data_IF_932349898675
#
_entry.id   IF_932349898675
#
_cell.length_a   1.000
_cell.length_b   1.000
_cell.length_c   1.000
_cell.angle_alpha   90.00
_cell.angle_beta   90.00
_cell.angle_gamma   90.00
#
_symmetry.space_group_name_H-M   'P 1'
#
loop_
_entity.id
_entity.type
_entity.pdbx_description
1 polymer ?
#
# COMPACT_ATOMS: atom_id res chain seq x y z
N UNK A 1 -32.11 -42.30 -31.02
CA UNK A 1 -31.71 -42.05 -29.62
C UNK A 1 -29.96 -41.63 -30.12
N UNK A 2 -29.99 -40.40 -29.75
CA UNK A 2 -28.76 -39.68 -29.76
C UNK A 2 -27.67 -39.27 -31.29
N UNK A 3 -27.74 -38.31 -31.36
CA UNK A 3 -26.76 -37.08 -31.37
C UNK A 3 -27.18 -36.20 -32.53
N UNK A 4 -27.19 -34.95 -31.89
CA UNK A 4 -27.55 -33.37 -32.18
C UNK A 4 -26.22 -32.47 -33.04
N UNK A 5 -25.87 -32.72 -34.05
CA UNK A 5 -25.30 -31.52 -35.04
C UNK A 5 -24.79 -30.35 -34.39
N UNK A 6 -23.02 -30.66 -34.61
CA UNK A 6 -22.25 -29.20 -34.77
C UNK A 6 -22.72 -28.44 -35.57
N UNK A 7 -22.15 -27.73 -35.60
CA UNK A 7 -22.01 -25.94 -36.31
C UNK A 7 -23.07 -25.25 -36.78
N UNK A 8 -22.83 -24.03 -35.50
CA UNK A 8 -22.86 -23.07 -36.21
C UNK A 8 -22.04 -21.84 -35.82
N UNK A 9 -20.60 -21.28 -36.68
CA UNK A 9 -20.17 -20.13 -36.44
C UNK A 9 -21.28 -19.43 -37.18
N UNK A 10 -21.29 -18.37 -35.79
CA UNK A 10 -21.96 -17.18 -36.10
C UNK A 10 -21.54 -15.32 -35.68
N UNK A 11 -20.75 -15.04 -36.51
CA UNK A 11 -20.30 -13.72 -36.12
C UNK A 11 -21.17 -12.93 -36.03
N UNK A 12 -21.50 -12.18 -35.21
CA UNK A 12 -21.86 -10.88 -34.66
C UNK A 12 -20.71 -9.75 -33.58
N UNK A 13 -20.44 -8.87 -34.68
CA UNK A 13 -19.80 -7.59 -33.99
C UNK A 13 -20.89 -6.79 -33.90
N UNK A 14 -20.88 -6.53 -32.21
CA UNK A 14 -21.61 -4.99 -31.83
C UNK A 14 -20.93 -4.56 -30.20
N UNK A 15 -20.29 -3.28 -31.11
CA UNK A 15 -19.87 -2.58 -29.85
C UNK A 15 -20.90 -2.14 -28.93
N UNK A 16 -20.58 -2.58 -27.70
CA UNK A 16 -21.11 -1.37 -26.86
C UNK A 16 -19.90 -1.31 -25.22
N UNK A 17 -19.31 -0.28 -25.17
CA UNK A 17 -18.39 0.40 -24.38
C UNK A 17 -18.88 0.24 -22.95
N UNK A 18 -19.11 -0.08 -21.67
CA UNK A 18 -18.94 0.36 -20.35
C UNK A 18 -17.88 -0.10 -19.44
N UNK A 19 -17.45 0.63 -19.12
CA UNK A 19 -16.99 1.27 -18.06
C UNK A 19 -16.83 -0.01 -16.66
N UNK A 20 -15.93 -1.22 -17.18
CA UNK A 20 -15.68 -1.89 -15.66
C UNK A 20 -14.06 -2.13 -16.20
N UNK A 21 -13.36 -1.83 -17.20
CA UNK A 21 -12.29 -1.97 -17.29
C UNK A 21 -11.00 -1.18 -16.47
N UNK A 22 -11.68 -0.16 -15.94
CA UNK A 22 -10.56 1.43 -15.16
C UNK A 22 -9.72 0.78 -14.64
N UNK A 23 -9.94 0.35 -13.37
CA UNK A 23 -9.05 -0.32 -12.18
C UNK A 23 -7.77 -1.20 -12.82
N UNK A 24 -7.99 -2.18 -14.00
CA UNK A 24 -7.18 -2.72 -14.38
C UNK A 24 -6.16 -2.09 -15.39
N UNK A 25 -7.25 -1.30 -16.23
CA UNK A 25 -5.94 0.15 -17.17
C UNK A 25 -5.31 0.43 -16.32
N UNK A 26 -5.24 1.16 -15.32
CA UNK A 26 -4.52 2.38 -14.80
C UNK A 26 -3.62 1.31 -13.84
N UNK A 27 -3.71 0.02 -13.24
CA UNK A 27 -2.49 -1.13 -12.85
C UNK A 27 -1.90 -1.28 -14.68
N UNK A 28 -2.24 -1.43 -15.59
CA UNK A 28 -1.71 -1.73 -16.30
C UNK A 28 -0.54 -0.69 -16.99
N UNK A 29 -1.41 0.43 -16.96
CA UNK A 29 -0.37 1.58 -17.62
C UNK A 29 0.74 1.62 -16.34
N UNK A 30 0.43 1.85 -15.31
CA UNK A 30 1.54 1.62 -13.84
C UNK A 30 2.31 0.40 -14.68
N UNK A 31 2.00 -0.48 -15.08
CA UNK A 31 2.84 -1.74 -15.45
C UNK A 31 3.90 -1.50 -16.83
N UNK A 32 3.35 -0.94 -17.38
CA UNK A 32 3.39 -0.50 -18.92
C UNK A 32 5.35 0.44 -18.37
N UNK A 33 4.57 1.27 -17.77
CA UNK A 33 5.48 2.25 -17.37
C UNK A 33 6.85 2.08 -17.14
N UNK A 34 6.31 1.17 -15.59
CA UNK A 34 7.15 0.38 -14.78
C UNK A 34 8.19 -0.50 -15.60
N UNK A 35 7.82 -1.21 -17.06
CA UNK A 35 8.58 -1.81 -17.40
C UNK A 35 8.87 -1.34 -18.94
N UNK A 36 8.79 -0.27 -19.04
CA UNK A 36 9.47 1.13 -19.90
C UNK A 36 10.28 1.08 -19.04
N UNK A 37 10.56 1.52 -17.65
CA UNK A 37 11.45 1.81 -17.03
C UNK A 37 12.32 0.55 -16.57
N UNK A 38 12.01 -0.62 -16.44
CA UNK A 38 12.27 -1.68 -16.17
C UNK A 38 13.61 -2.26 -17.29
N UNK A 39 12.71 -1.56 -18.48
CA UNK A 39 13.68 -1.80 -20.07
C UNK A 39 14.64 -0.45 -19.94
N UNK A 40 14.80 0.72 -19.56
CA UNK A 40 15.45 1.50 -18.94
C UNK A 40 16.77 1.14 -18.21
N UNK A 41 16.53 -0.32 -17.18
CA UNK A 41 17.46 -0.78 -16.37
C UNK A 41 18.16 -1.70 -17.29
N UNK A 42 17.65 -2.81 -18.21
CA UNK A 42 18.07 -3.49 -19.72
C UNK A 42 19.18 -3.11 -20.06
N UNK A 43 18.65 -1.51 -20.47
CA UNK A 43 19.50 -0.40 -21.00
C UNK A 43 20.70 0.09 -20.58
N UNK A 44 21.13 0.09 -19.19
CA UNK A 44 22.11 0.32 -18.45
C UNK A 44 22.97 -0.43 -18.59
N UNK A 45 23.90 -0.58 -19.58
CA UNK A 45 25.22 -1.23 -20.38
C UNK A 45 26.08 0.14 -19.42
N UNK A 46 27.26 -0.84 -18.28
CA UNK A 46 28.25 -0.24 -17.94
C UNK A 46 29.10 0.79 -19.34
N UNK A 47 29.81 2.08 -18.82
CA UNK A 47 30.30 2.23 -19.79
C UNK A 47 31.67 2.04 -20.22
N UNK A 48 32.43 1.44 -21.15
CA UNK A 48 33.83 0.82 -21.13
C UNK A 48 34.24 2.05 -21.84
N UNK A 49 34.78 2.81 -21.24
CA UNK A 49 35.38 4.47 -21.15
C UNK A 49 36.89 3.50 -22.35
N UNK A 50 36.86 4.19 -23.73
CA UNK A 50 38.24 4.69 -24.34
C UNK A 50 39.50 3.99 -23.73
N UNK A 51 40.18 3.20 -24.37
CA UNK A 51 41.34 3.33 -24.38
C UNK A 51 41.74 2.11 -25.92
N UNK A 52 42.65 2.54 -26.55
CA UNK A 52 43.41 2.05 -27.87
C UNK A 52 44.22 1.09 -27.49
N UNK A 53 44.47 -0.21 -28.13
CA UNK A 53 45.49 -0.97 -28.21
C UNK A 53 45.73 -1.96 -29.42
N UNK A 54 46.50 -2.07 -30.28
CA UNK A 54 46.93 -2.42 -31.65
C UNK A 54 46.69 -3.89 -31.52
N UNK A 55 46.08 -4.48 -33.21
CA UNK A 55 46.32 -5.47 -33.70
C UNK A 55 47.85 -6.23 -33.89
N UNK A 56 47.79 -7.49 -33.55
CA UNK A 56 48.15 -8.71 -34.34
C UNK A 56 47.91 -10.04 -34.11
N UNK A 57 46.57 -10.69 -34.73
CA UNK A 57 47.29 -11.40 -35.77
C UNK A 57 47.86 -12.70 -34.90
N UNK A 58 47.67 -14.42 -35.09
CA UNK A 58 46.70 -14.87 -36.11
C UNK A 58 46.34 -16.66 -35.20
N UNK A 59 45.48 -16.97 -34.82
CA UNK A 59 44.87 -18.34 -35.65
C UNK A 59 43.64 -18.60 -35.87
N UNK A 60 43.01 -19.18 -37.00
CA UNK A 60 41.65 -19.27 -37.55
C UNK A 60 41.22 -20.78 -37.22
N UNK A 61 40.63 -21.02 -36.82
CA UNK A 61 39.43 -22.22 -36.85
C UNK A 61 37.97 -21.34 -37.29
N UNK A 62 37.46 -21.59 -37.82
CA UNK A 62 36.22 -21.18 -38.32
C UNK A 62 35.09 -21.99 -38.06
N UNK A 63 33.90 -21.18 -37.88
CA UNK A 63 32.45 -20.82 -38.18
C UNK A 63 32.14 -22.15 -36.95
N UNK A 64 31.19 -21.78 -36.09
CA UNK A 64 29.81 -22.50 -35.76
C UNK A 64 29.32 -21.35 -34.85
N UNK A 65 27.92 -20.88 -35.57
CA UNK A 65 27.58 -20.30 -34.95
C UNK A 65 27.28 -18.98 -34.08
N UNK A 66 27.19 -17.90 -35.13
CA UNK A 66 26.37 -16.36 -34.89
C UNK A 66 25.14 -16.98 -34.10
N UNK A 67 25.02 -17.03 -33.21
CA UNK A 67 23.91 -16.43 -32.19
C UNK A 67 24.74 -16.27 -30.64
N UNK A 68 24.92 -14.92 -30.13
CA UNK A 68 25.53 -14.36 -28.92
C UNK A 68 24.40 -15.01 -27.67
N UNK A 69 24.00 -16.09 -27.53
CA UNK A 69 22.93 -16.33 -26.30
C UNK A 69 23.84 -15.69 -25.36
N UNK A 70 23.87 -14.72 -25.16
CA UNK A 70 24.61 -14.31 -23.62
C UNK A 70 24.15 -14.85 -22.50
N UNK A 71 24.86 -15.70 -21.80
CA UNK A 71 25.40 -16.59 -21.41
C UNK A 71 25.27 -15.56 -19.78
N UNK A 72 23.89 -15.21 -19.00
CA UNK A 72 23.53 -14.53 -17.74
C UNK A 72 24.55 -13.10 -18.14
N UNK A 73 23.80 -12.06 -16.91
CA UNK A 73 24.85 -10.61 -16.74
C UNK A 73 26.17 -10.71 -16.40
N UNK A 74 26.86 -10.70 -16.74
CA UNK A 74 28.26 -9.71 -16.19
C UNK A 74 28.20 -9.08 -15.21
N UNK A 75 28.31 -9.59 -13.81
CA UNK A 75 29.20 -8.21 -12.12
C UNK A 75 30.38 -9.15 -11.76
N UNK A 76 31.10 -9.17 -12.50
CA UNK A 76 32.83 -9.23 -12.34
C UNK A 76 33.63 -7.63 -11.87
N UNK A 77 33.07 -6.83 -12.27
CA UNK A 77 32.86 -5.59 -11.78
C UNK A 77 32.80 -5.18 -9.85
N UNK A 78 31.72 -5.87 -9.83
CA UNK A 78 31.23 -5.68 -8.44
C UNK A 78 32.41 -6.06 -7.58
N UNK A 79 32.74 -5.27 -6.77
CA UNK A 79 33.65 -5.20 -5.47
C UNK A 79 33.01 -5.83 -4.12
N UNK A 80 33.87 -6.60 -3.87
CA UNK A 80 33.91 -7.18 -2.41
C UNK A 80 33.93 -6.44 -1.28
N UNK A 81 33.53 -6.52 -0.57
CA UNK A 81 33.53 -6.28 0.97
C UNK A 81 34.64 -6.91 1.95
N UNK A 82 35.59 -6.50 2.69
CA UNK A 82 36.74 -7.25 3.67
C UNK A 82 35.74 -8.41 4.47
N UNK A 83 34.79 -7.69 4.86
CA UNK A 83 34.06 -8.63 5.74
C UNK A 83 32.83 -9.15 4.94
N UNK A 84 32.94 -9.63 4.04
CA UNK A 84 31.55 -10.29 2.87
C UNK A 84 31.29 -11.51 3.55
N UNK A 85 32.35 -12.58 4.38
CA UNK A 85 31.75 -13.62 5.28
C UNK A 85 30.64 -13.47 5.87
N UNK A 86 30.86 -11.92 6.57
CA UNK A 86 29.82 -11.80 7.77
C UNK A 86 28.57 -11.01 6.83
N UNK A 87 27.88 -11.36 5.99
CA UNK A 87 27.15 -10.44 5.36
C UNK A 87 26.34 -11.39 4.55
N UNK A 88 24.92 -11.87 4.62
CA UNK A 88 23.94 -12.39 4.11
C UNK A 88 23.54 -11.88 2.90
N UNK A 89 23.26 -11.04 2.07
CA UNK A 89 23.20 -10.76 0.83
C UNK A 89 24.35 -10.65 -0.18
N UNK A 90 23.84 -10.78 -0.85
CA UNK A 90 24.17 -10.35 -2.49
C UNK A 90 23.60 -9.18 -3.27
N UNK A 91 23.66 -7.69 -3.86
CA UNK A 91 23.53 -6.74 -4.31
C UNK A 91 23.42 -6.85 -5.97
N UNK A 92 22.79 -7.00 -6.99
CA UNK A 92 23.01 -7.10 -8.31
C UNK A 92 22.71 -5.97 -8.73
N UNK A 93 23.56 -5.29 -10.30
CA UNK A 93 23.32 -4.10 -10.32
C UNK A 93 21.99 -3.55 -11.38
N UNK A 94 21.19 -5.01 -11.44
CA UNK A 94 19.48 -5.11 -12.18
C UNK A 94 18.89 -5.48 -11.22
N UNK A 95 19.14 -5.09 -10.34
CA UNK A 95 18.16 -4.83 -8.79
C UNK A 95 17.61 -6.52 -8.37
N UNK A 96 18.65 -7.36 -8.84
CA UNK A 96 18.43 -9.25 -7.97
C UNK A 96 18.99 -8.38 -6.87
N UNK A 97 18.47 -9.07 -5.57
CA UNK A 97 18.94 -9.72 -4.70
C UNK A 97 18.92 -11.24 -4.42
N UNK A 98 20.26 -11.95 -4.18
CA UNK A 98 20.37 -13.25 -3.59
C UNK A 98 20.67 -12.97 -1.40
N UNK A 99 19.88 -14.36 -1.39
CA UNK A 99 20.05 -14.00 0.15
C UNK A 99 20.68 -15.63 0.66
N UNK A 100 21.41 -15.63 2.02
CA UNK A 100 21.86 -16.79 2.15
C UNK A 100 20.73 -16.95 3.18
N UNK A 101 20.15 -18.10 3.17
CA UNK A 101 19.25 -18.59 4.16
C UNK A 101 19.83 -19.56 5.77
N UNK A 102 21.16 -19.61 5.29
CA UNK A 102 21.96 -20.78 6.34
C UNK A 102 22.91 -19.40 6.86
N UNK A 103 22.75 -18.01 6.94
CA UNK A 103 23.48 -17.00 7.63
C UNK A 103 22.76 -16.83 8.97
N UNK A 104 23.50 -16.57 10.08
CA UNK A 104 22.97 -16.24 11.26
C UNK A 104 21.89 -14.72 11.16
N UNK A 105 22.27 -14.18 10.57
CA UNK A 105 21.40 -13.08 9.77
C UNK A 105 20.63 -13.10 9.38
N UNK A 106 20.26 -14.22 8.67
CA UNK A 106 19.20 -14.35 7.72
C UNK A 106 17.68 -13.63 8.39
N UNK A 107 17.08 -13.87 9.28
CA UNK A 107 16.12 -14.02 9.77
C UNK A 107 15.68 -12.33 9.62
N UNK A 108 16.61 -11.02 10.13
CA UNK A 108 16.91 -10.19 10.41
C UNK A 108 16.93 -9.58 8.66
N UNK A 109 17.57 -9.91 7.65
CA UNK A 109 17.60 -9.70 6.48
C UNK A 109 16.82 -10.20 5.74
N UNK A 110 16.09 -11.25 6.14
CA UNK A 110 14.71 -11.75 5.07
C UNK A 110 13.14 -10.75 5.47
N UNK A 111 13.27 -10.65 6.99
CA UNK A 111 11.90 -9.54 7.45
C UNK A 111 12.86 -7.99 6.21
N UNK A 112 13.93 -7.90 6.64
CA UNK A 112 13.69 -6.14 5.60
C UNK A 112 13.68 -6.62 4.44
N UNK A 113 13.77 -7.88 3.77
CA UNK A 113 13.76 -8.15 2.16
C UNK A 113 12.24 -7.73 1.91
N UNK A 114 11.55 -8.57 3.16
CA UNK A 114 9.96 -8.83 2.31
C UNK A 114 9.38 -7.80 2.85
N UNK A 115 10.04 -6.31 2.86
CA UNK A 115 9.67 -5.33 3.43
C UNK A 115 9.69 -4.60 2.14
N UNK A 116 10.89 -4.57 1.03
CA UNK A 116 11.47 -4.18 0.58
C UNK A 116 11.09 -4.33 -0.92
N UNK A 117 11.34 -5.32 -1.49
CA UNK A 117 11.45 -6.24 -2.35
C UNK A 117 10.08 -7.56 -2.58
N UNK A 118 10.48 -7.86 -3.61
CA UNK A 118 9.20 -8.84 -3.88
C UNK A 118 10.19 -9.96 -4.34
N UNK A 119 9.89 -11.43 -3.64
CA UNK A 119 10.41 -12.96 -4.01
C UNK A 119 9.95 -13.11 -4.99
N UNK A 120 11.11 -13.72 -5.98
CA UNK A 120 11.32 -14.61 -7.07
C UNK A 120 11.25 -15.78 -6.86
N UNK A 121 12.35 -16.39 -6.07
CA UNK A 121 12.47 -17.85 -5.67
C UNK A 121 12.93 -18.17 -4.51
N UNK A 122 12.28 -19.18 -3.74
CA UNK A 122 12.81 -19.67 -1.98
C UNK A 122 13.11 -20.93 -2.01
N UNK A 123 14.76 -21.21 -2.49
CA UNK A 123 14.89 -22.54 -2.49
C UNK A 123 15.56 -23.14 -0.91
N UNK A 124 15.81 -23.89 -0.58
CA UNK A 124 16.36 -24.36 0.76
C UNK A 124 17.43 -23.17 1.44
N UNK A 125 18.05 -23.17 -0.08
CA UNK A 125 19.50 -22.52 0.93
C UNK A 125 19.84 -21.25 0.08
N UNK A 126 19.59 -20.58 -0.79
CA UNK A 126 19.28 -19.18 -1.56
C UNK A 126 17.71 -18.67 -2.29
N UNK A 127 18.13 -17.42 -1.76
CA UNK A 127 16.71 -16.99 -1.78
C UNK A 127 16.91 -15.84 -2.93
N UNK A 128 16.02 -15.50 -3.69
CA UNK A 128 16.26 -14.86 -4.72
C UNK A 128 14.97 -13.79 -4.52
N UNK A 129 15.02 -12.56 -3.99
CA UNK A 129 14.13 -11.08 -4.43
C UNK A 129 14.54 -10.12 -5.17
N UNK A 130 13.55 -9.42 -5.78
CA UNK A 130 13.94 -8.46 -7.05
C UNK A 130 13.17 -7.22 -6.76
N UNK A 131 14.33 -6.33 -6.76
CA UNK A 131 13.29 -4.68 -6.67
C UNK A 131 12.56 -4.43 -7.55
N UNK A 132 11.40 -4.28 -7.36
CA UNK A 132 10.71 -3.56 -8.23
C UNK A 132 10.48 -1.92 -7.70
N UNK A 133 9.76 -1.62 -8.61
CA UNK A 133 9.33 0.15 -8.91
C UNK A 133 8.12 0.04 -7.46
N UNK A 134 6.93 -1.31 -7.17
CA UNK A 134 6.44 -1.89 -6.91
C UNK A 134 6.33 -1.40 -5.24
N UNK A 135 7.57 -2.71 -5.14
CA UNK A 135 8.02 -3.51 -3.66
C UNK A 135 8.72 -1.90 -2.97
N UNK A 136 9.08 -1.32 -3.74
CA UNK A 136 9.30 -0.04 -3.36
C UNK A 136 8.63 0.95 -2.87
N UNK A 137 7.57 1.48 -3.56
CA UNK A 137 6.36 1.84 -3.06
C UNK A 137 5.90 1.53 -1.94
N UNK A 138 5.50 0.15 -1.68
CA UNK A 138 4.89 -0.54 -0.67
C UNK A 138 6.19 -0.03 0.51
N UNK A 139 7.27 -0.05 0.62
CA UNK A 139 8.06 0.27 1.49
C UNK A 139 7.86 1.48 1.98
N UNK A 140 7.58 2.69 0.89
CA UNK A 140 7.96 4.18 1.87
C UNK A 140 6.61 4.10 2.22
N UNK A 141 5.41 3.51 1.71
CA UNK A 141 4.06 3.65 1.82
C UNK A 141 3.78 2.80 3.29
N UNK A 142 5.09 2.64 3.93
CA UNK A 142 5.12 1.45 5.33
C UNK A 142 5.65 2.37 6.11
N UNK A 143 5.92 3.29 5.58
CA UNK A 143 6.80 4.74 6.39
C UNK A 143 8.42 4.31 6.91
N UNK A 144 8.86 3.67 5.48
CA UNK A 144 10.46 2.89 5.72
C UNK A 144 11.46 4.10 4.97
N UNK A 145 12.07 5.06 5.31
CA UNK A 145 12.95 6.15 5.25
C UNK A 145 13.71 5.67 3.65
N UNK A 146 13.91 6.45 2.97
CA UNK A 146 14.90 6.15 1.55
C UNK A 146 16.50 5.89 1.67
N UNK A 147 16.74 6.63 2.38
CA UNK A 147 18.54 6.26 3.44
C UNK A 147 18.56 5.16 4.19
N UNK A 148 17.28 4.94 5.08
CA UNK A 148 17.57 3.95 5.65
C UNK A 148 17.49 2.55 4.88
N UNK A 149 16.48 2.60 3.24
CA UNK A 149 16.90 1.17 3.09
C UNK A 149 18.11 0.94 2.11
N UNK A 150 18.63 2.08 1.50
CA UNK A 150 19.79 1.99 0.72
C UNK A 150 21.03 1.61 2.02
N UNK A 151 20.83 2.56 3.09
CA UNK A 151 22.04 2.32 4.55
C UNK A 151 21.88 0.59 5.12
N UNK A 152 20.51 -0.11 5.20
CA UNK A 152 20.43 -1.40 5.54
C UNK A 152 20.59 -2.46 4.84
N UNK A 153 20.15 -2.42 3.24
CA UNK A 153 20.46 -2.65 2.24
C UNK A 153 22.35 -2.96 2.18
N UNK A 154 22.89 -1.59 1.92
CA UNK A 154 24.25 -1.91 1.97
C UNK A 154 24.84 -2.60 3.25
N UNK A 155 24.87 -2.63 4.23
CA UNK A 155 25.08 -3.12 5.68
C UNK A 155 24.72 -4.71 5.40
N UNK A 156 23.99 -4.97 4.87
CA UNK A 156 23.36 -6.44 4.67
C UNK A 156 24.23 -7.61 3.44
N UNK A 157 24.79 -6.24 2.25
CA UNK A 157 25.37 -6.88 0.62
C UNK A 157 26.63 -6.66 1.26
N UNK A 158 27.29 -8.43 0.82
CA UNK A 158 28.72 -8.56 0.70
C UNK A 158 29.43 -7.83 -0.32
N UNK A 159 28.57 -7.06 -1.10
CA UNK A 159 29.53 -6.41 -2.02
C UNK A 159 29.54 -4.83 -1.93
N UNK A 160 30.16 -3.88 -2.19
CA UNK A 160 29.36 -2.53 -2.40
C UNK A 160 28.68 -2.38 -3.25
N UNK A 161 27.72 -1.53 -2.58
CA UNK A 161 26.47 -1.13 -3.28
C UNK A 161 26.47 -0.36 -4.61
N UNK A 162 25.87 -0.86 -5.65
CA UNK A 162 25.87 -0.77 -7.05
C UNK A 162 25.83 0.78 -6.91
N UNK A 163 26.02 1.61 -7.70
CA UNK A 163 25.70 3.11 -8.08
C UNK A 163 24.11 2.94 -8.24
N UNK A 164 23.78 2.47 -9.27
CA UNK A 164 22.55 1.94 -10.14
C UNK A 164 21.77 1.76 -9.15
N UNK A 165 21.43 0.67 -8.22
CA UNK A 165 20.82 0.21 -7.23
C UNK A 165 20.62 1.45 -6.50
N UNK A 166 21.17 2.33 -5.90
CA UNK A 166 21.21 3.56 -5.15
C UNK A 166 20.21 4.27 -5.89
N UNK A 167 20.71 4.62 -6.68
CA UNK A 167 19.82 6.05 -7.77
C UNK A 167 18.61 5.48 -7.88
N UNK A 168 18.45 3.79 -7.92
CA UNK A 168 16.88 3.80 -8.45
C UNK A 168 15.95 3.72 -6.71
N UNK A 169 16.63 3.14 -6.13
CA UNK A 169 15.67 3.66 -5.15
C UNK A 169 15.20 4.80 -4.63
N UNK A 170 16.31 5.81 -4.59
CA UNK A 170 16.23 7.56 -4.22
C UNK A 170 15.48 7.71 -5.45
N UNK A 171 15.53 7.87 -6.29
CA UNK A 171 14.32 8.18 -7.95
C UNK A 171 13.09 7.37 -7.55
N UNK A 172 12.70 6.42 -7.27
CA UNK A 172 10.96 6.03 -6.71
C UNK A 172 10.51 6.37 -5.89
N UNK A 173 12.08 6.47 -4.04
CA UNK A 173 11.27 6.87 -3.52
C UNK A 173 11.05 8.43 -2.91
N UNK A 174 11.68 8.98 -4.28
CA UNK A 174 11.40 10.63 -4.21
C UNK A 174 9.73 10.90 -4.06
N UNK A 175 9.33 10.31 -5.22
CA UNK A 175 8.17 11.17 -5.53
C UNK A 175 6.93 9.90 -4.82
N UNK A 176 7.24 8.71 -4.78
CA UNK A 176 6.39 7.76 -4.30
C UNK A 176 6.56 7.93 -3.16
N UNK A 177 4.87 7.49 -2.52
CA UNK A 177 4.35 7.68 -0.99
C UNK A 177 4.45 8.77 -0.11
N UNK A 178 4.48 10.05 -0.90
CA UNK A 178 4.41 11.48 -0.69
C UNK A 178 2.85 11.89 -0.21
N UNK A 179 1.81 11.25 -1.04
CA UNK A 179 0.38 11.66 -0.75
C UNK A 179 -0.64 10.28 -0.76
N UNK A 180 -1.47 10.58 -0.26
CA UNK A 180 -2.33 9.61 0.19
C UNK A 180 -3.92 10.24 -0.12
N UNK A 181 -4.46 9.21 -0.05
CA UNK A 181 -6.54 8.68 -0.30
C UNK A 181 -6.65 8.89 1.33
N UNK A 182 -7.46 9.30 1.84
CA UNK A 182 -7.93 9.25 3.06
C UNK A 182 -9.20 9.27 3.06
N UNK A 183 -10.00 8.17 3.51
CA UNK A 183 -11.43 8.02 3.49
C UNK A 183 -11.84 8.44 4.96
N UNK A 184 -12.57 9.54 5.60
CA UNK A 184 -12.96 9.94 7.02
C UNK A 184 -14.42 10.25 7.07
N UNK A 185 -15.01 10.01 7.71
CA UNK A 185 -16.41 10.24 7.68
C UNK A 185 -17.34 10.48 6.32
N UNK A 186 -17.28 9.23 5.58
CA UNK A 186 -18.06 9.37 4.15
C UNK A 186 -17.70 10.23 3.43
N UNK A 187 -16.09 10.86 3.28
CA UNK A 187 -15.31 11.95 2.58
C UNK A 187 -14.19 12.20 1.83
N UNK A 188 -13.90 12.11 1.45
CA UNK A 188 -12.46 11.54 0.67
C UNK A 188 -11.50 12.79 0.46
N UNK A 189 -10.32 12.56 1.36
CA UNK A 189 -9.38 13.95 1.63
C UNK A 189 -8.07 13.29 1.11
N UNK A 190 -7.34 14.11 0.28
CA UNK A 190 -6.22 14.38 -0.04
C UNK A 190 -4.76 14.26 0.63
N UNK A 191 -3.79 13.56 1.74
CA UNK A 191 -3.26 14.09 2.81
C UNK A 191 -1.77 14.23 2.36
N UNK A 192 -1.41 14.45 2.99
CA UNK A 192 0.82 15.01 2.61
C UNK A 192 1.12 15.43 4.01
N UNK A 193 2.06 15.00 4.25
CA UNK A 193 3.61 15.67 5.14
C UNK A 193 4.15 16.91 4.28
N UNK A 194 3.79 16.56 3.01
CA UNK A 194 4.82 17.62 2.23
C UNK A 194 3.82 18.55 1.49
N UNK A 195 3.52 19.94 1.92
CA UNK A 195 2.75 20.24 1.35
C UNK A 195 3.22 20.92 -0.31
N UNK A 196 4.08 21.13 -0.58
CA UNK A 196 4.75 21.01 -1.60
C UNK A 196 4.00 20.50 -2.77
N UNK A 197 3.61 18.97 -2.67
CA UNK A 197 3.77 17.64 -3.09
C UNK A 197 2.06 18.41 -3.67
N UNK A 198 0.87 18.63 -2.20
CA UNK A 198 -0.36 19.36 -2.80
C UNK A 198 -0.49 20.12 -3.87
N UNK A 199 0.10 20.93 -3.37
CA UNK A 199 0.56 22.20 -4.42
C UNK A 199 0.66 21.62 -5.68
N UNK A 200 1.80 20.90 -6.02
CA UNK A 200 2.33 20.71 -7.52
C UNK A 200 0.61 19.64 -8.07
N UNK A 201 0.05 18.95 -7.34
CA UNK A 201 -0.95 18.11 -8.03
C UNK A 201 -2.19 18.75 -7.97
N UNK A 202 -2.38 20.38 -7.18
CA UNK A 202 -3.72 21.35 -7.07
C UNK A 202 -3.35 22.27 -8.31
N UNK A 203 -2.28 22.04 -9.20
CA UNK A 203 -1.68 23.38 -10.15
C UNK A 203 -2.68 22.51 -11.43
N UNK A 204 -2.79 20.79 -11.25
CA UNK A 204 -3.27 20.43 -12.31
C UNK A 204 -4.97 20.67 -12.40
N UNK A 205 -5.47 20.89 -13.41
CA UNK A 205 -6.91 21.11 -14.10
C UNK A 205 -8.17 20.36 -13.39
N UNK A 206 -7.61 19.36 -13.60
CA UNK A 206 -8.77 17.56 -12.98
C UNK A 206 -8.62 17.35 -11.76
N UNK A 207 -7.55 17.93 -10.88
CA UNK A 207 -7.26 17.63 -9.35
C UNK A 207 -8.18 18.67 -8.99
N UNK A 208 -7.79 20.35 -9.59
CA UNK A 208 -8.41 21.33 -8.78
C UNK A 208 -10.05 21.37 -8.98
N UNK A 209 -10.33 20.78 -10.06
CA UNK A 209 -11.90 20.68 -10.49
C UNK A 209 -12.67 19.65 -9.12
N UNK A 210 -12.08 18.86 -9.08
CA UNK A 210 -12.35 17.70 -8.27
C UNK A 210 -12.34 18.32 -6.75
N UNK A 211 -11.68 19.25 -6.48
CA UNK A 211 -11.59 19.67 -5.17
C UNK A 211 -12.61 20.10 -4.90
N UNK A 212 -13.43 19.56 -3.29
CA UNK A 212 -14.33 20.62 -2.85
C UNK A 212 -14.35 21.55 -2.46
N UNK A 213 -14.51 23.03 -2.38
CA UNK A 213 -14.52 24.28 -1.59
C UNK A 213 -14.87 24.13 -0.75
N UNK A 214 -14.34 24.34 0.26
CA UNK A 214 -15.00 24.39 1.86
C UNK A 214 -15.55 25.80 1.93
N UNK A 215 -17.42 26.09 1.71
CA UNK A 215 -17.99 26.95 2.42
C UNK A 215 -17.49 27.08 3.52
N UNK A 216 -16.62 28.93 3.62
CA UNK A 216 -16.97 29.39 5.14
C UNK A 216 -18.28 29.61 5.34
N UNK A 217 -18.75 28.69 6.62
CA UNK A 217 -19.53 28.76 7.63
C UNK A 217 -19.01 30.51 8.32
N UNK A 218 -19.39 31.70 7.67
CA UNK A 218 -19.30 32.58 7.93
C UNK A 218 -20.72 33.26 8.23
N UNK A 219 -21.32 33.36 9.26
CA UNK A 219 -23.09 33.58 8.96
C UNK A 219 -22.93 35.34 8.71
N UNK A 220 -24.11 35.79 8.18
CA UNK A 220 -24.16 37.02 7.97
C UNK A 220 -24.16 38.29 9.16
N UNK A 221 -23.18 39.33 9.27
CA UNK A 221 -23.50 40.60 10.18
C UNK A 221 -23.19 42.18 9.47
N UNK A 222 -23.61 42.52 8.64
CA UNK A 222 -23.96 44.13 8.17
C UNK A 222 -24.42 44.84 10.39
N UNK A 223 -23.14 45.28 10.60
CA UNK A 223 -23.59 46.69 10.84
C UNK A 223 -22.21 47.24 11.71
N UNK A 224 -22.19 48.72 11.93
CA UNK A 224 -21.07 49.59 12.42
C UNK A 224 -20.91 49.28 13.76
N UNK A 225 -19.69 49.98 13.56
CA UNK A 225 -18.93 50.95 14.81
C UNK A 225 -18.77 50.56 16.06
N UNK A 226 -17.49 50.81 16.44
CA UNK A 226 -17.36 50.92 18.23
C UNK A 226 -16.33 51.01 18.61
N UNK A 227 -14.85 51.46 19.06
CA UNK A 227 -14.10 51.68 19.96
C UNK A 227 -13.91 50.90 21.62
N UNK A 228 -13.23 50.42 22.33
CA UNK A 228 -13.39 50.32 23.58
C UNK A 228 -12.32 49.38 23.84
N UNK A 229 -11.23 49.52 24.87
CA UNK A 229 -10.23 48.85 25.67
C UNK A 229 -10.40 47.58 26.30
N UNK A 230 -8.84 47.11 26.92
CA UNK A 230 -8.60 46.04 27.80
C UNK A 230 -9.72 45.10 28.41
N UNK A 231 -9.47 43.91 28.68
CA UNK A 231 -10.47 43.13 29.63
C UNK A 231 -9.52 41.80 29.35
N UNK A 232 -8.20 41.83 30.22
CA UNK A 232 -7.42 40.15 30.98
C UNK A 232 -8.70 39.55 31.29
N UNK A 233 -8.58 37.84 31.02
CA UNK A 233 -9.22 36.96 31.61
C UNK A 233 -8.63 35.58 30.94
N UNK A 234 -8.44 34.76 31.59
CA UNK A 234 -8.28 33.63 31.72
C UNK A 234 -9.34 33.01 32.04
N UNK A 235 -9.65 31.99 30.68
CA UNK A 235 -11.05 31.58 31.00
C UNK A 235 -10.99 29.90 30.09
N UNK A 236 -11.05 28.63 30.31
CA UNK A 236 -11.00 27.69 29.73
C UNK A 236 -11.56 27.07 28.75
N UNK A 237 -11.12 26.84 27.26
CA UNK A 237 -11.94 26.20 26.46
C UNK A 237 -11.16 25.34 25.59
N UNK A 238 -12.01 24.06 26.02
CA UNK A 238 -11.92 22.94 25.27
C UNK A 238 -12.58 23.54 23.85
N UNK A 239 -12.04 23.58 22.86
CA UNK A 239 -12.44 23.93 21.04
C UNK A 239 -11.56 22.89 20.39
N UNK A 240 -12.10 22.72 19.93
CA UNK A 240 -11.44 22.09 18.40
C UNK A 240 -11.11 22.96 17.30
N UNK A 241 -10.95 24.18 17.13
CA UNK A 241 -10.07 24.48 16.21
C UNK A 241 -9.12 24.14 14.88
N UNK A 242 -9.89 24.00 13.76
CA UNK A 242 -8.75 23.66 12.62
C UNK A 242 -7.44 24.99 12.38
N UNK A 243 -6.54 24.94 12.82
CA UNK A 243 -5.90 25.58 12.09
C UNK A 243 -5.57 25.59 10.97
N UNK A 244 -5.74 26.36 10.09
CA UNK A 244 -5.88 26.63 8.60
C UNK A 244 -4.33 27.72 7.87
N UNK A 245 -3.89 27.04 6.68
CA UNK A 245 -2.82 27.55 6.29
C UNK A 245 -3.49 29.07 5.60
N UNK A 246 -2.78 30.02 4.69
CA UNK A 246 -3.06 31.10 4.25
C UNK A 246 -3.59 30.48 2.55
N UNK A 247 -3.23 29.18 2.03
CA UNK A 247 -3.54 28.26 0.83
C UNK A 247 -4.81 27.43 1.15
N UNK A 248 -5.70 27.93 2.44
CA UNK A 248 -6.84 27.20 2.67
C UNK A 248 -6.76 25.50 2.96
N UNK A 249 -5.79 25.62 3.12
CA UNK A 249 -5.34 23.73 3.74
C UNK A 249 -5.68 23.45 5.18
N UNK A 250 -5.95 21.86 5.60
CA UNK A 250 -6.00 21.82 6.59
C UNK A 250 -4.75 21.25 7.13
N UNK A 251 -4.36 22.00 8.58
CA UNK A 251 -3.38 21.55 9.63
C UNK A 251 -3.57 20.82 10.19
N UNK A 252 -2.89 19.45 10.89
CA UNK A 252 -3.04 18.34 11.94
C UNK A 252 -2.04 18.70 12.39
N UNK A 253 -1.93 19.05 13.62
CA UNK A 253 -0.25 18.73 14.52
C UNK A 253 -0.19 17.09 14.94
N UNK A 254 0.46 16.03 14.95
CA UNK A 254 0.52 14.84 15.73
C UNK A 254 0.58 15.06 16.46
N UNK A 255 0.24 15.49 17.87
CA UNK A 255 1.07 15.76 19.17
C UNK A 255 0.96 13.98 20.14
N UNK A 256 -0.47 13.50 19.87
CA UNK A 256 -1.64 12.85 20.55
C UNK A 256 -1.29 11.17 20.08
N UNK A 257 -0.80 11.15 18.80
CA UNK A 257 -0.63 9.95 17.98
C UNK A 257 1.28 9.75 18.43
N UNK A 258 2.05 10.69 18.73
CA UNK A 258 3.66 10.45 18.64
C UNK A 258 3.55 9.34 20.01
N UNK A 259 2.83 9.96 21.23
CA UNK A 259 3.07 9.46 22.51
C UNK A 259 2.76 7.78 22.83
N UNK A 260 1.32 7.66 21.99
CA UNK A 260 0.95 6.17 22.26
C UNK A 260 2.07 5.11 21.27
N UNK A 261 2.64 5.55 20.13
CA UNK A 261 3.39 5.22 19.30
C UNK A 261 4.64 5.00 20.04
N UNK A 262 4.90 5.71 20.87
CA UNK A 262 6.45 5.90 21.60
C UNK A 262 6.13 4.32 22.72
N UNK A 263 4.83 4.93 23.27
CA UNK A 263 4.89 3.21 24.53
C UNK A 263 4.91 2.28 23.55
N UNK A 264 4.40 1.96 22.15
CA UNK A 264 4.05 0.37 21.90
C UNK A 264 5.55 -0.18 21.21
N UNK A 265 6.52 1.13 21.00
CA UNK A 265 7.96 0.59 20.91
C UNK A 265 8.45 0.44 22.26
N UNK A 266 8.11 0.84 23.39
CA UNK A 266 8.94 0.60 25.05
C UNK A 266 8.92 -0.77 25.00
N UNK A 267 7.29 -1.30 24.99
CA UNK A 267 6.89 -2.97 25.61
C UNK A 267 7.58 -4.25 24.23
N UNK A 268 8.45 -3.72 23.48
CA UNK A 268 9.15 -4.23 22.54
C UNK A 268 10.04 -5.19 22.73
N UNK A 269 11.18 -4.23 23.52
CA UNK A 269 12.23 -4.22 23.62
C UNK A 269 12.49 -4.83 25.68
N UNK A 270 12.42 -5.95 25.30
CA UNK A 270 12.24 -6.64 26.51
C UNK A 270 13.75 -7.20 26.93
N UNK A 271 14.62 -6.23 27.04
CA UNK A 271 15.64 -6.38 27.80
C UNK A 271 16.05 -5.53 28.34
N UNK A 272 16.44 -6.43 29.66
CA UNK A 272 16.50 -6.01 31.04
C UNK A 272 17.24 -4.81 31.24
N UNK A 273 16.91 -3.70 32.10
CA UNK A 273 17.97 -2.83 33.02
C UNK A 273 19.02 -3.36 33.36
N UNK A 274 20.21 -3.17 33.01
CA UNK A 274 21.50 -3.17 33.03
C UNK A 274 22.14 -1.73 33.11
N UNK A 275 22.23 -0.78 34.22
CA UNK A 275 22.88 0.43 34.87
C UNK A 275 24.14 0.62 33.76
N UNK A 276 24.76 1.45 33.22
CA UNK A 276 25.94 2.72 33.67
C UNK A 276 25.46 3.95 33.00
N UNK A 277 25.92 4.43 34.34
CA UNK A 277 26.19 5.80 34.38
C UNK A 277 27.45 6.15 33.51
N UNK A 278 27.76 7.34 32.82
CA UNK A 278 28.65 7.68 32.42
C UNK A 278 27.94 9.24 31.73
N UNK A 279 28.71 9.90 32.48
CA UNK A 279 28.82 11.95 32.62
C UNK A 279 29.66 11.87 31.42
N UNK A 280 29.48 12.72 30.31
CA UNK A 280 29.92 13.58 29.55
C UNK A 280 29.35 13.73 28.63
N UNK A 281 29.32 15.77 28.33
CA UNK A 281 28.99 16.30 27.16
C UNK A 281 28.13 15.74 26.33
N UNK A 282 27.36 17.47 25.99
CA UNK A 282 27.30 18.03 24.72
C UNK A 282 26.77 17.82 23.97
N UNK A 283 25.85 16.63 23.49
CA UNK A 283 25.49 16.40 22.15
C UNK A 283 23.72 17.35 22.16
N UNK A 284 23.87 18.15 21.15
CA UNK A 284 22.36 18.49 20.70
C UNK A 284 21.69 17.93 20.72
N UNK A 285 20.32 17.83 21.01
CA UNK A 285 19.03 17.22 21.30
C UNK A 285 18.77 17.92 19.82
N UNK A 286 18.48 17.26 18.17
CA UNK A 286 17.87 17.56 17.26
C UNK A 286 15.64 17.47 17.53
N UNK A 287 15.48 18.21 17.87
CA UNK A 287 14.45 18.64 18.21
C UNK A 287 13.44 17.85 16.84
N UNK A 288 13.13 16.79 17.21
CA UNK A 288 11.75 16.05 15.84
C UNK A 288 11.12 17.03 15.34
N UNK A 289 10.96 17.98 14.81
CA UNK A 289 10.27 18.91 14.19
C UNK A 289 9.20 18.12 13.87
N UNK A 290 7.80 18.70 14.28
CA UNK A 290 6.51 17.71 14.43
C UNK A 290 6.02 17.95 12.72
N UNK A 291 6.12 16.44 12.19
CA UNK A 291 5.41 16.74 10.92
C UNK A 291 4.27 17.40 10.80
N UNK A 292 3.86 18.37 9.93
CA UNK A 292 2.75 19.05 10.11
C UNK A 292 1.80 18.16 9.02
N UNK A 293 0.57 17.19 8.61
CA UNK A 293 0.29 16.80 7.68
C UNK A 293 -0.84 18.26 6.82
N UNK A 294 -0.61 17.90 6.23
CA UNK A 294 -1.86 18.94 5.27
C UNK A 294 -2.83 18.19 4.74
N UNK A 295 -4.03 18.84 4.24
CA UNK A 295 -4.87 17.93 3.01
C UNK A 295 -5.87 18.80 2.95
N UNK A 296 -6.42 17.96 1.71
CA UNK A 296 -7.93 19.02 1.07
C UNK A 296 -8.95 17.83 0.59
N UNK A 297 -10.60 18.33 0.74
CA UNK A 297 -11.05 17.36 0.16
C UNK A 297 -11.57 17.49 -1.14
N UNK A 298 -11.78 15.92 -1.74
CA UNK A 298 -12.53 16.05 -3.07
C UNK A 298 -13.86 15.21 -3.18
N UNK A 299 -14.08 15.49 -4.32
CA UNK A 299 -15.99 14.95 -4.75
C UNK A 299 -15.66 13.13 -5.14
N UNK A 300 -16.80 12.84 -4.49
CA UNK A 300 -16.51 11.17 -4.20
C UNK A 300 -17.12 10.44 -6.02
N UNK A 301 -17.23 11.62 -6.70
CA UNK A 301 -17.27 10.63 -7.94
C UNK A 301 -16.60 11.24 -8.76
N UNK A 302 -15.61 11.46 -8.21
CA UNK A 302 -14.29 11.82 -9.04
C UNK A 302 -12.74 11.36 -8.70
N UNK A 303 -12.91 10.54 -7.52
CA UNK A 303 -12.08 9.80 -6.61
C UNK A 303 -11.20 8.91 -7.71
N UNK A 304 -12.25 8.58 -8.70
CA UNK A 304 -10.72 7.59 -9.43
C UNK A 304 -10.37 8.38 -10.74
N UNK A 305 -10.43 9.37 -11.20
CA UNK A 305 -10.21 10.64 -12.21
C UNK A 305 -9.14 10.91 -11.39
N UNK A 306 -9.16 11.63 -9.95
CA UNK A 306 -8.00 11.78 -9.27
C UNK A 306 -6.55 11.08 -9.40
N UNK A 307 -7.08 9.61 -8.54
CA UNK A 307 -6.43 8.45 -8.90
C UNK A 307 -5.83 8.51 -10.02
N UNK A 308 -6.51 8.30 -11.15
CA UNK A 308 -5.34 7.99 -12.32
C UNK A 308 -4.46 9.22 -12.94
N UNK A 309 -5.31 10.57 -12.44
CA UNK A 309 -4.57 11.68 -13.24
C UNK A 309 -3.19 11.46 -11.96
N UNK A 310 -3.31 11.45 -10.88
CA UNK A 310 -2.34 11.68 -9.62
C UNK A 310 -1.20 10.38 -10.26
N UNK A 311 -1.20 9.21 -10.73
CA UNK A 311 -0.46 8.41 -10.94
C UNK A 311 0.20 8.88 -11.86
N UNK A 312 -0.51 9.47 -13.08
CA UNK A 312 0.44 10.49 -14.58
C UNK A 312 0.98 11.07 -14.28
N UNK A 313 0.79 11.66 -13.01
CA UNK A 313 2.04 13.16 -12.80
C UNK A 313 3.11 12.02 -11.69
N UNK A 314 3.01 11.20 -11.52
CA UNK A 314 4.05 10.26 -10.58
C UNK A 314 3.96 10.25 -9.29
N UNK A 315 2.64 11.19 -9.00
CA UNK A 315 2.20 10.91 -7.48
C UNK A 315 1.17 9.93 -7.08
N UNK A 316 1.48 8.57 -7.12
CA UNK A 316 -0.09 7.46 -6.94
C UNK A 316 -0.23 7.67 -5.31
N UNK A 317 -1.45 7.96 -5.35
CA UNK A 317 -2.08 8.05 -4.10
C UNK A 317 -2.62 6.71 -3.04
N UNK A 318 -1.69 6.80 -2.03
CA UNK A 318 -2.16 5.37 -1.26
C UNK A 318 -3.44 5.84 -0.17
N UNK A 319 -3.73 4.68 -0.70
CA UNK A 319 -5.68 4.40 0.00
C UNK A 319 -5.53 4.00 1.26
N UNK A 320 -5.87 5.16 2.18
CA UNK A 320 -6.48 4.62 3.82
C UNK A 320 -7.82 5.07 4.27
N UNK A 321 -8.02 4.17 5.04
CA UNK A 321 -9.78 3.94 5.70
C UNK A 321 -9.00 4.40 7.81
N UNK A 322 -9.69 5.75 8.06
CA UNK A 322 -9.66 5.92 9.17
C UNK A 322 -10.74 5.28 9.80
N UNK A 323 -10.51 3.83 10.48
CA UNK A 323 -11.70 2.98 10.53
C UNK A 323 -12.04 3.35 11.70
N UNK A 324 -11.26 3.89 12.87
CA UNK A 324 -11.47 4.17 14.28
C UNK A 324 -12.33 5.34 14.86
N UNK A 325 -12.00 6.38 14.17
CA UNK A 325 -12.63 7.70 13.84
C UNK A 325 -13.69 7.65 13.40
N UNK A 326 -14.13 6.95 12.85
CA UNK A 326 -15.41 7.08 12.00
C UNK A 326 -16.62 6.39 12.58
N UNK A 327 -17.17 7.62 13.01
CA UNK A 327 -18.36 7.49 13.75
C UNK A 327 -19.77 7.21 12.92
N UNK A 328 -19.90 7.91 11.63
CA UNK A 328 -20.92 8.08 10.41
C UNK A 328 -21.29 6.30 10.32
N UNK A 329 -20.31 5.29 10.33
CA UNK A 329 -21.02 4.17 9.89
C UNK A 329 -20.94 3.32 11.01
N UNK A 330 -22.02 2.34 10.94
CA UNK A 330 -22.43 1.96 12.38
C UNK A 330 -21.28 0.45 12.21
N UNK A 331 -20.91 0.33 13.45
CA UNK A 331 -20.27 -0.84 13.71
C UNK A 331 -20.83 -2.25 13.77
N UNK A 332 -20.56 -3.69 13.11
CA UNK A 332 -20.97 -5.00 13.10
C UNK A 332 -20.52 -5.24 14.54
N UNK A 333 -21.06 -6.18 15.33
CA UNK A 333 -21.16 -6.85 16.63
C UNK A 333 -20.15 -8.20 16.41
N UNK A 334 -18.87 -7.52 16.01
CA UNK A 334 -17.86 -8.95 16.09
C UNK A 334 -16.55 -8.42 16.71
N UNK A 335 -16.58 -10.44 17.21
CA UNK A 335 -15.36 -10.14 18.11
C UNK A 335 -14.73 -11.46 17.72
N UNK A 336 -13.62 -11.64 17.79
CA UNK A 336 -12.81 -12.70 17.65
C UNK A 336 -12.83 -14.11 18.80
N UNK A 337 -13.40 -15.23 18.42
CA UNK A 337 -13.80 -16.44 19.72
C UNK A 337 -12.37 -16.65 20.32
N UNK A 338 -12.52 -16.30 21.78
CA UNK A 338 -10.74 -16.54 22.77
C UNK A 338 -10.11 -18.07 22.40
N UNK A 339 -11.01 -18.87 21.63
CA UNK A 339 -10.23 -20.21 21.24
C UNK A 339 -9.36 -19.41 19.53
N UNK A 340 -9.74 -18.74 19.07
CA UNK A 340 -8.66 -18.22 17.88
C UNK A 340 -7.42 -18.00 17.95
N UNK A 341 -6.35 -18.62 17.97
CA UNK A 341 -5.50 -18.78 17.50
C UNK A 341 -4.77 -17.93 16.31
N UNK A 342 -4.29 -17.08 16.15
CA UNK A 342 -3.96 -15.85 14.75
C UNK A 342 -2.46 -16.79 14.78
N UNK A 343 -1.89 -16.89 13.89
CA UNK A 343 -0.36 -17.67 13.44
C UNK A 343 0.39 -16.56 12.97
N UNK A 344 1.72 -16.81 13.29
CA UNK A 344 2.40 -15.22 13.38
C UNK A 344 3.10 -14.93 11.90
N UNK A 345 2.48 -15.50 10.69
CA UNK A 345 2.39 -14.97 9.21
C UNK A 345 1.57 -14.27 9.14
N UNK A 346 0.64 -14.65 9.33
CA UNK A 346 -0.92 -13.86 9.18
C UNK A 346 -0.51 -12.81 10.53
N UNK A 347 -0.46 -12.39 11.38
CA UNK A 347 -0.35 -11.27 12.04
C UNK A 347 0.87 -10.39 11.96
N UNK A 348 2.06 -11.33 11.08
CA UNK A 348 3.11 -9.96 10.26
C UNK A 348 2.01 -9.65 8.99
N UNK A 349 1.15 -10.08 8.50
CA UNK A 349 0.41 -10.02 7.13
C UNK A 349 -0.63 -8.66 7.68
N UNK A 350 -0.72 -8.55 8.77
CA UNK A 350 -1.94 -7.82 9.22
C UNK A 350 -1.32 -6.64 9.55
N UNK A 351 -0.26 -6.57 10.63
CA UNK A 351 0.37 -5.58 10.72
C UNK A 351 0.81 -4.47 9.86
N UNK A 352 1.42 -5.10 8.77
CA UNK A 352 1.11 -4.80 7.19
C UNK A 352 0.32 -3.55 6.74
N UNK A 353 -1.04 -4.10 7.03
CA UNK A 353 -2.39 -3.33 6.31
C UNK A 353 -2.79 -2.68 7.98
N UNK A 354 -1.99 -3.16 8.69
CA UNK A 354 -2.92 -1.79 9.59
C UNK A 354 -1.24 -0.59 10.09
N UNK A 355 -2.05 0.41 10.16
CA UNK A 355 -0.61 1.01 10.41
C UNK A 355 -1.26 2.38 10.98
N UNK A 356 -0.76 3.05 12.01
CA UNK A 356 -1.05 4.34 12.73
C UNK A 356 -2.63 4.95 12.85
N UNK A 357 -3.20 3.76 13.13
CA UNK A 357 -4.95 3.50 13.52
C UNK A 357 -5.51 3.54 12.34
N UNK A 358 -4.90 3.52 11.13
CA UNK A 358 -5.84 3.25 9.65
C UNK A 358 -5.50 2.32 8.80
N UNK A 359 -6.28 1.46 8.03
CA UNK A 359 -6.29 0.98 7.08
C UNK A 359 -5.88 0.88 6.20
N UNK A 360 -4.79 0.81 5.83
CA UNK A 360 -4.76 0.89 4.17
C UNK A 360 -4.96 -0.37 3.35
N UNK A 361 -5.51 -0.29 2.05
CA UNK A 361 -5.72 -0.66 0.77
C UNK A 361 -4.46 -1.62 0.15
N UNK A 362 -4.40 -2.91 0.22
CA UNK A 362 -3.57 -4.02 -0.22
C UNK A 362 -3.74 -5.47 -0.71
N UNK A 363 -2.63 -6.29 -1.17
CA UNK A 363 -3.43 -7.14 -1.54
C UNK A 363 -2.03 -8.01 -0.97
N UNK A 364 -2.73 -9.51 0.15
CA UNK A 364 -2.03 -10.22 0.85
C UNK A 364 -2.44 -11.75 0.16
N UNK A 365 -0.78 -12.30 0.01
CA UNK A 365 -0.84 -13.02 -0.88
C UNK A 365 -0.53 -14.60 -0.25
N UNK A 366 -1.15 -15.50 -0.26
CA UNK A 366 -1.32 -16.58 1.09
C UNK A 366 -1.65 -17.76 0.17
N UNK A 367 -0.62 -18.93 0.34
CA UNK A 367 -0.78 -20.11 -0.17
C UNK A 367 -1.97 -20.73 0.23
N UNK A 368 -2.57 -22.06 -0.43
CA UNK A 368 -3.47 -22.70 0.03
C UNK A 368 -3.39 -23.62 0.87
N UNK A 369 -4.34 -23.70 1.99
CA UNK A 369 -4.36 -24.01 3.55
C UNK A 369 -3.63 -22.95 4.24
N UNK A 370 -2.81 -22.13 3.92
CA UNK A 370 -2.72 -21.28 4.89
C UNK A 370 -3.26 -20.35 5.83
N UNK A 371 -4.72 -20.25 5.79
CA UNK A 371 -5.75 -20.00 6.77
C UNK A 371 -6.17 -18.80 5.93
N UNK A 372 -6.51 -18.33 4.51
CA UNK A 372 -7.12 -16.92 4.00
C UNK A 372 -8.29 -16.64 4.42
N UNK A 373 -9.15 -17.19 4.91
CA UNK A 373 -9.85 -17.11 5.83
C UNK A 373 -10.11 -16.24 6.40
N UNK A 374 -9.13 -16.60 7.48
CA UNK A 374 -9.11 -16.69 9.12
C UNK A 374 -8.12 -15.46 9.15
N UNK A 375 -7.58 -14.85 7.80
CA UNK A 375 -6.76 -13.58 8.11
C UNK A 375 -7.88 -12.94 7.80
N UNK A 376 -8.53 -12.65 6.39
CA UNK A 376 -9.79 -11.92 6.21
C UNK A 376 -10.91 -11.49 7.14
N UNK A 377 -11.40 -12.48 8.04
CA UNK A 377 -12.32 -12.53 8.98
C UNK A 377 -11.69 -11.87 10.06
N UNK A 378 -10.14 -11.66 10.65
CA UNK A 378 -9.29 -11.13 11.54
C UNK A 378 -9.65 -9.84 10.83
N UNK A 379 -9.10 -9.41 9.50
CA UNK A 379 -9.22 -7.93 9.61
C UNK A 379 -10.55 -7.26 8.87
N UNK A 380 -11.62 -7.92 9.21
CA UNK A 380 -12.93 -7.53 8.93
C UNK A 380 -13.20 -7.16 10.86
N UNK A 381 -12.90 -7.67 11.23
CA UNK A 381 -13.00 -7.98 13.39
C UNK A 381 -12.24 -6.66 13.30
N UNK A 382 -10.61 -6.39 12.72
CA UNK A 382 -10.01 -5.10 13.40
C UNK A 382 -10.54 -4.17 12.97
N UNK A 383 -11.52 -3.98 11.56
CA UNK A 383 -12.15 -2.80 11.18
C UNK A 383 -13.57 -2.22 11.89
N UNK A 384 -14.10 -3.49 11.97
CA UNK A 384 -15.73 -3.54 12.88
C UNK A 384 -16.87 -2.45 11.99
N UNK A 385 -16.60 -2.56 10.51
CA UNK A 385 -17.44 -2.12 9.64
C UNK A 385 -18.06 -3.04 8.30
N UNK A 386 -19.22 -2.39 8.12
CA UNK A 386 -19.75 -3.40 7.23
C UNK A 386 -18.80 -4.24 5.66
N UNK A 387 -18.88 -5.17 5.86
CA UNK A 387 -17.71 -6.02 5.23
C UNK A 387 -18.48 -6.43 3.98
N UNK A 388 -18.35 -6.66 2.28
CA UNK A 388 -18.44 -6.88 1.53
C UNK A 388 -16.94 -8.10 1.01
N UNK A 389 -17.55 -9.10 0.81
CA UNK A 389 -16.52 -10.22 0.52
C UNK A 389 -17.37 -10.87 -0.59
N UNK A 390 -16.24 -10.76 -2.09
CA UNK A 390 -16.18 -11.21 -3.37
C UNK A 390 -16.14 -12.58 -3.02
N UNK A 391 -16.74 -13.53 -3.74
CA UNK A 391 -15.95 -15.04 -4.06
C UNK A 391 -16.74 -15.00 -5.75
N UNK A 392 -15.63 -15.99 -5.85
CA UNK A 392 -15.59 -16.80 -7.77
C UNK A 392 -17.26 -17.64 -7.73
N UNK A 393 -17.61 -18.61 -6.15
CA UNK A 393 -18.40 -19.18 -6.46
C UNK A 393 -19.81 -19.67 -5.20
N UNK A 394 -20.39 -20.02 -5.10
CA UNK A 394 -21.76 -20.03 -4.26
C UNK A 394 -21.08 -21.06 -3.18
N UNK A 395 -20.12 -22.13 -3.65
CA UNK A 395 -19.09 -22.90 -2.76
C UNK A 395 -18.61 -22.00 -1.69
N UNK A 396 -17.82 -21.19 -2.28
CA UNK A 396 -16.66 -20.13 -1.49
C UNK A 396 -17.81 -19.69 -0.83
N UNK A 397 -18.80 -18.48 -1.02
CA UNK A 397 -19.37 -18.03 -0.12
C UNK A 397 -20.08 -18.86 1.13
N UNK A 398 -20.69 -19.81 1.11
CA UNK A 398 -20.87 -20.52 1.62
C UNK A 398 -19.69 -21.20 2.74
N UNK A 399 -18.57 -21.43 2.15
CA UNK A 399 -17.47 -21.47 3.22
C UNK A 399 -17.29 -20.16 4.10
N UNK A 400 -17.16 -18.86 3.19
CA UNK A 400 -16.59 -17.83 3.89
C UNK A 400 -17.97 -17.75 5.13
N UNK A 401 -19.40 -17.90 5.21
CA UNK A 401 -20.39 -17.77 5.43
C UNK A 401 -20.10 -18.25 6.92
N UNK A 402 -19.60 -19.97 6.94
CA UNK A 402 -19.49 -20.57 7.88
C UNK A 402 -17.57 -20.09 8.79
N UNK A 403 -16.65 -20.05 8.14
CA UNK A 403 -15.77 -19.11 8.63
C UNK A 403 -16.13 -17.93 9.73
N UNK A 404 -16.91 -17.14 9.23
CA UNK A 404 -17.19 -16.11 10.19
C UNK A 404 -18.01 -16.17 11.09
N UNK A 405 -18.80 -17.52 10.89
CA UNK A 405 -19.98 -18.05 12.41
C UNK A 405 -18.94 -19.37 13.16
N UNK A 406 -18.02 -19.57 12.70
CA UNK A 406 -16.34 -20.46 13.21
C UNK A 406 -15.89 -19.60 14.25
N UNK A 407 -15.04 -18.63 13.72
CA UNK A 407 -14.15 -17.78 14.31
C UNK A 407 -14.40 -16.41 14.85
N UNK A 408 -15.75 -15.64 14.89
CA UNK A 408 -16.25 -14.81 15.47
C UNK A 408 -17.88 -14.61 15.88
N UNK A 409 -18.07 -14.17 17.27
CA UNK A 409 -19.27 -13.89 17.61
C UNK A 409 -20.17 -13.22 17.33
N UNK A 410 -19.83 -13.19 15.84
CA UNK A 410 -21.02 -12.50 14.90
C UNK A 410 -22.28 -13.07 14.81
N UNK A 411 -23.47 -12.49 15.04
CA UNK A 411 -25.48 -12.91 15.32
C UNK A 411 -25.60 -13.24 13.66
N UNK A 412 -26.27 -14.32 13.80
CA UNK A 412 -26.13 -14.92 12.10
C UNK A 412 -27.40 -14.09 10.93
N UNK A 413 -27.92 -12.86 11.96
CA UNK A 413 -28.88 -12.00 11.02
C UNK A 413 -27.73 -10.95 10.85
N UNK A 414 -26.88 -10.72 10.80
CA UNK A 414 -25.65 -9.64 10.40
C UNK A 414 -24.89 -10.31 9.33
N UNK A 415 -25.19 -11.74 9.05
CA UNK A 415 -24.20 -12.17 8.33
C UNK A 415 -24.92 -12.51 6.93
N UNK A 416 -25.37 -11.68 5.80
CA UNK A 416 -26.01 -11.47 4.46
C UNK A 416 -25.53 -12.68 3.21
N UNK A 417 -26.05 -13.67 2.78
CA UNK A 417 -25.71 -14.20 1.88
C UNK A 417 -26.60 -13.65 0.58
N UNK A 418 -25.54 -13.70 -0.54
CA UNK A 418 -26.40 -12.92 -1.96
C UNK A 418 -25.56 -13.93 -3.07
N UNK A 419 -26.36 -14.91 -3.22
CA UNK A 419 -26.06 -15.41 -4.82
C UNK A 419 -27.32 -15.56 -5.45
N UNK A 420 -27.30 -16.12 -6.50
CA UNK A 420 -28.68 -16.38 -7.78
C UNK A 420 -29.36 -16.99 -6.90
N UNK A 421 -29.31 -18.37 -6.16
CA UNK A 421 -30.27 -18.99 -5.58
C UNK A 421 -30.78 -18.16 -4.33
N UNK A 422 -29.90 -17.98 -3.59
CA UNK A 422 -30.19 -17.36 -2.28
C UNK A 422 -30.17 -16.36 -1.91
N UNK A 423 -31.00 -15.39 -1.49
CA UNK A 423 -31.18 -14.03 -1.44
C UNK A 423 -31.60 -13.50 0.33
N UNK A 424 -30.29 -13.40 0.80
CA UNK A 424 -30.88 -13.13 2.20
C UNK A 424 -31.05 -11.30 1.88
N UNK A 425 -32.02 -11.27 3.08
CA UNK A 425 -32.60 -9.72 3.50
C UNK A 425 -30.85 -8.85 4.02
N UNK A 426 -30.98 -7.46 3.82
CA UNK A 426 -30.24 -6.96 4.36
C UNK A 426 -30.48 -6.05 5.58
N UNK A 427 -29.96 -5.88 6.38
CA UNK A 427 -30.92 -5.90 7.34
C UNK A 427 -30.69 -4.00 7.37
N UNK A 428 -31.49 -3.35 7.79
CA UNK A 428 -31.83 -1.91 7.55
C UNK A 428 -30.36 -1.18 8.14
N UNK A 429 -30.03 0.43 7.86
CA UNK A 429 -28.57 1.07 8.80
C UNK A 429 -29.15 0.79 9.97
N UNK A 430 -30.35 1.06 10.53
CA UNK A 430 -30.73 1.45 11.62
C UNK A 430 -29.53 -0.17 12.93
N UNK A 431 -30.44 -1.30 11.92
CA UNK A 431 -29.83 -2.63 12.91
C UNK A 431 -28.46 -2.59 12.90
N UNK A 432 -27.65 -1.92 12.84
CA UNK A 432 -26.01 -2.00 12.55
C UNK A 432 -25.83 -2.17 11.15
N UNK A 433 -24.31 -3.02 11.10
CA UNK A 433 -23.18 -3.27 10.57
C UNK A 433 -23.47 -4.71 9.58
N UNK A 434 -23.80 -5.10 8.84
CA UNK A 434 -23.51 -6.51 8.12
C UNK A 434 -22.24 -6.87 7.24
N UNK A 435 -22.08 -7.90 7.52
CA UNK A 435 -21.17 -8.80 6.42
C UNK A 435 -21.79 -9.54 5.18
N UNK A 436 -22.14 -8.99 4.20
CA UNK A 436 -22.27 -9.23 2.58
C UNK A 436 -21.18 -10.39 2.44
N UNK A 437 -21.73 -11.36 1.84
CA UNK A 437 -21.29 -12.30 1.05
C UNK A 437 -21.89 -12.82 0.04
N UNK A 438 -21.09 -12.41 -1.46
CA UNK A 438 -21.49 -12.53 -2.59
C UNK A 438 -20.37 -13.04 -3.26
N UNK A 439 -20.90 -13.30 -4.62
CA UNK A 439 -20.63 -13.58 -5.85
C UNK A 439 -19.54 -12.44 -7.09
N UNK A 440 -18.73 -12.08 -7.49
CA UNK A 440 -18.10 -11.23 -8.85
C UNK A 440 -19.24 -11.46 -9.66
N UNK A 441 -20.24 -12.52 -10.23
CA UNK A 441 -20.78 -12.33 -11.26
C UNK A 441 -22.41 -11.51 -10.85
N UNK A 442 -22.87 -12.00 -9.38
CA UNK A 442 -23.95 -10.67 -9.25
C UNK A 442 -24.03 -9.46 -9.24
N UNK A 443 -22.53 -8.94 -9.05
CA UNK A 443 -22.34 -8.01 -9.04
C UNK A 443 -22.18 -6.99 -9.83
N UNK A 444 -21.33 -7.52 -10.71
CA UNK A 444 -20.88 -7.21 -12.20
C UNK A 444 -22.21 -7.46 -13.14
N UNK A 445 -23.17 -8.25 -12.90
CA UNK A 445 -24.27 -8.29 -13.94
C UNK A 445 -24.93 -7.01 -14.46
N UNK A 446 -24.60 -6.67 -15.57
CA UNK A 446 -25.40 -5.33 -16.39
C UNK A 446 -26.68 -5.93 -16.45
N UNK A 447 -27.29 -6.94 -17.24
CA UNK A 447 -28.78 -7.23 -17.70
C UNK A 447 -29.63 -6.51 -16.82
N UNK A 448 -30.66 -7.51 -17.31
CA UNK A 448 -31.85 -7.14 -16.29
C UNK A 448 -31.81 -7.67 -15.30
N UNK A 449 -31.71 -6.96 -13.83
CA UNK A 449 -31.62 -7.46 -12.67
C UNK A 449 -33.13 -8.31 -11.84
N UNK A 450 -33.26 -8.99 -11.14
CA UNK A 450 -34.90 -9.47 -10.22
C UNK A 450 -35.02 -7.94 -9.84
N UNK A 451 -35.94 -7.72 -9.36
CA UNK A 451 -35.92 -6.27 -8.25
C UNK A 451 -35.93 -6.58 -6.84
N UNK A 452 -35.57 -7.58 -6.35
CA UNK A 452 -35.17 -8.12 -4.66
C UNK A 452 -33.02 -8.22 -5.44
N UNK A 453 -32.72 -7.88 -6.61
CA UNK A 453 -31.07 -7.85 -6.63
C UNK A 453 -30.98 -6.76 -6.90
N UNK A 454 -32.23 -5.64 -7.58
CA UNK A 454 -31.78 -4.38 -8.04
C UNK A 454 -31.64 -3.38 -6.70
N UNK A 455 -32.56 -3.75 -5.21
CA UNK A 455 -32.87 -3.09 -4.53
C UNK A 455 -31.52 -3.03 -3.54
N UNK A 456 -30.63 -4.49 -3.63
CA UNK A 456 -29.71 -4.60 -2.63
C UNK A 456 -28.15 -4.42 -3.19
N UNK A 457 -28.06 -3.84 -4.81
CA UNK A 457 -27.10 -3.16 -5.51
C UNK A 457 -27.02 -1.59 -5.59
#
# INVERSE_FOLDING_TARGET
TNEADDDYYGTASTNQQHEGGDEYTSAKKLVQRAADREALLKNLKPSASSLSADRSSSDVTNSLSTTSTQLGADFSSLKLKPDHISRPCWTCPDGTIYLEAFHEFYTKAYDFLVAISEPVARPEYVHEYKLTPYSLYAAVATNIDTESIVRVLNRFSKNEMPVGVAQFIRECTKRYGKAKLVLKHNKFYVESDYPAVLRELLRDDLISQARVAEETSGGDGSAAGGDGAAGVNNAAASGNGSNKNADGFVVNTKAEEMEENLRILREMDGDSDDDDDDDGEGGAQKQAVAKTTVSFQIKGDSVEVVKRRAIDLDYPLMEEYDFRNDKMNPDVPMDLKPHTKIRRYQERSLSKMFGNGRARSGIIVLPCGAGKTLTGVTAAQTIKKSVVCLCTNAVSVLQWKYQFKLWTNIPDENICVFTSDKKDDIPPQSAGGCVLITTYTMISFGGQRSDKSAEVM
#
